data_IF_581394553570
#
_entry.id   IF_581394553570
#
_cell.length_a   1.000
_cell.length_b   1.000
_cell.length_c   1.000
_cell.angle_alpha   90.00
_cell.angle_beta   90.00
_cell.angle_gamma   90.00
#
_symmetry.space_group_name_H-M   'P 1'
#
loop_
_entity.id
_entity.type
_entity.pdbx_description
1 polymer ?
#
# COMPACT_ATOMS: atom_id res chain seq x y z
N UNK A 1 -3.33 15.68 -10.61
CA UNK A 1 -2.78 14.44 -10.09
C UNK A 1 -1.82 13.40 -11.01
N UNK A 2 -2.07 12.61 -12.29
CA UNK A 2 -1.40 12.50 -13.03
C UNK A 2 -0.49 13.26 -13.89
N UNK A 3 -0.47 14.17 -13.92
CA UNK A 3 -0.14 15.23 -14.54
C UNK A 3 0.99 16.16 -13.85
N UNK A 4 1.55 15.60 -12.28
CA UNK A 4 2.63 15.88 -11.52
C UNK A 4 3.80 14.95 -11.77
N UNK A 5 3.47 14.33 -12.65
CA UNK A 5 4.37 12.82 -12.71
C UNK A 5 5.25 13.65 -14.04
N UNK A 6 6.36 14.53 -13.81
CA UNK A 6 7.13 14.49 -14.73
C UNK A 6 8.11 13.65 -14.95
N UNK A 7 7.35 12.20 -15.49
CA UNK A 7 7.93 11.08 -16.07
C UNK A 7 9.26 10.30 -14.80
N UNK A 8 8.95 10.86 -13.71
CA UNK A 8 10.08 10.15 -12.28
C UNK A 8 9.09 9.15 -11.74
N UNK A 9 10.15 8.48 -10.94
CA UNK A 9 9.17 7.13 -10.35
C UNK A 9 8.32 7.50 -9.17
N UNK A 10 7.40 6.66 -9.25
CA UNK A 10 6.41 6.87 -7.88
C UNK A 10 6.60 6.51 -6.72
N UNK A 11 7.88 5.58 -6.66
CA UNK A 11 8.19 5.48 -5.05
C UNK A 11 9.96 5.07 -5.50
N UNK A 12 10.87 5.90 -4.49
CA UNK A 12 12.42 5.15 -4.69
C UNK A 12 12.54 4.03 -4.46
N UNK A 13 13.72 3.45 -5.11
CA UNK A 13 14.15 2.35 -5.04
C UNK A 13 14.16 1.68 -3.25
N UNK A 14 13.89 1.12 -2.84
CA UNK A 14 14.14 0.29 -1.54
C UNK A 14 13.92 -1.12 -1.96
N UNK A 15 15.37 -2.09 -0.35
CA UNK A 15 15.45 -3.51 -0.09
C UNK A 15 14.15 -3.14 1.36
N UNK A 16 13.50 -4.67 1.56
CA UNK A 16 12.87 -4.68 2.63
C UNK A 16 13.68 -4.62 4.00
N UNK A 17 15.08 -5.13 4.03
CA UNK A 17 16.34 -4.63 4.62
C UNK A 17 16.16 -3.35 5.39
N UNK A 18 16.50 -2.04 3.90
CA UNK A 18 16.84 -1.22 4.43
C UNK A 18 15.98 -0.49 5.19
N UNK A 19 14.39 -0.77 5.05
CA UNK A 19 13.64 -0.21 5.46
C UNK A 19 13.31 -0.91 6.94
N UNK A 20 13.52 -2.26 7.08
CA UNK A 20 12.46 -2.72 8.38
C UNK A 20 13.80 -3.40 9.30
N UNK A 21 14.94 -3.58 8.65
CA UNK A 21 15.84 -4.57 9.15
C UNK A 21 15.34 -5.99 8.49
N UNK A 22 14.61 -6.27 8.25
CA UNK A 22 14.60 -7.66 7.57
C UNK A 22 14.84 -8.00 6.53
N UNK A 23 15.07 -8.92 5.83
CA UNK A 23 14.67 -9.49 4.47
C UNK A 23 13.51 -10.30 3.81
N UNK A 24 12.82 -10.35 4.93
CA UNK A 24 11.56 -11.23 4.69
C UNK A 24 10.15 -10.61 5.22
N UNK A 25 9.24 -10.67 4.83
CA UNK A 25 8.26 -10.08 5.91
C UNK A 25 8.15 -11.53 6.89
N UNK A 26 7.78 -11.22 7.93
CA UNK A 26 7.72 -11.96 8.87
C UNK A 26 6.58 -12.81 8.99
N UNK A 27 6.48 -14.02 9.78
CA UNK A 27 5.00 -14.97 9.50
C UNK A 27 4.04 -14.09 10.30
N UNK A 28 2.77 -13.84 9.98
CA UNK A 28 1.66 -13.13 10.60
C UNK A 28 1.70 -11.88 10.41
N UNK A 29 2.54 -11.77 9.54
CA UNK A 29 2.81 -9.88 9.40
C UNK A 29 2.32 -9.72 7.91
N UNK A 30 2.26 -8.44 7.64
CA UNK A 30 1.78 -7.83 6.01
C UNK A 30 2.87 -6.71 6.12
N UNK A 31 3.32 -6.49 5.17
CA UNK A 31 4.11 -5.21 4.92
C UNK A 31 3.13 -4.58 3.39
N UNK A 32 2.35 -3.81 3.60
CA UNK A 32 1.05 -2.87 2.76
C UNK A 32 1.93 -1.51 2.21
N UNK A 33 1.33 -1.41 1.36
CA UNK A 33 1.56 -0.04 0.34
C UNK A 33 0.17 0.31 -0.09
N UNK A 34 0.27 1.76 0.13
CA UNK A 34 -0.81 2.58 -0.39
C UNK A 34 -0.56 3.36 -2.06
N UNK A 35 -1.36 3.27 -3.10
CA UNK A 35 -1.56 3.60 -4.04
C UNK A 35 -1.09 4.60 -4.34
N UNK A 36 -1.70 5.81 -3.90
CA UNK A 36 -1.14 7.38 -3.67
C UNK A 36 0.66 7.19 -3.35
N UNK A 37 1.45 6.42 -3.64
CA UNK A 37 2.57 6.25 -2.71
C UNK A 37 3.79 7.76 -2.43
N UNK A 38 3.39 8.73 -3.04
CA UNK A 38 4.04 10.36 -1.95
C UNK A 38 3.00 10.40 -1.22
N UNK A 39 2.11 10.25 -1.19
CA UNK A 39 1.21 10.47 0.22
C UNK A 39 0.41 9.34 1.37
N UNK A 40 1.04 8.31 1.18
CA UNK A 40 0.62 7.22 1.90
C UNK A 40 2.11 7.21 3.18
N UNK A 41 1.14 7.37 4.16
CA UNK A 41 1.98 6.60 5.48
C UNK A 41 1.56 5.33 5.75
N UNK A 42 2.23 4.47 4.95
CA UNK A 42 2.34 2.60 4.50
C UNK A 42 3.52 2.46 5.41
N UNK A 43 4.06 0.99 5.58
CA UNK A 43 4.72 0.23 5.97
C UNK A 43 6.28 0.40 5.70
N UNK A 44 6.28 1.29 4.63
CA UNK A 44 8.08 1.98 4.18
C UNK A 44 8.09 3.04 6.29
N UNK A 45 7.51 2.90 6.89
CA UNK A 45 7.25 4.29 7.71
C UNK A 45 6.90 3.73 8.85
N UNK A 46 5.87 2.93 8.72
CA UNK A 46 5.19 2.10 10.18
C UNK A 46 5.12 1.21 10.22
N UNK A 47 6.43 -0.31 9.71
CA UNK A 47 7.00 -0.87 9.33
C UNK A 47 5.34 -2.07 9.00
N UNK A 48 5.76 -3.18 9.63
CA UNK A 48 4.87 -4.56 9.50
C UNK A 48 3.59 -4.44 10.56
N UNK A 49 2.46 -4.95 9.44
CA UNK A 49 1.05 -4.93 10.50
C UNK A 49 0.71 -6.70 10.59
N UNK A 50 0.27 -6.62 11.80
CA UNK A 50 0.31 -7.94 12.06
C UNK A 50 -1.26 -8.28 11.24
N UNK A 51 -1.40 -9.67 10.85
CA UNK A 51 -2.63 -9.92 9.85
C UNK A 51 -4.17 -10.11 10.82
N UNK A 52 -4.14 -10.01 12.41
CA UNK A 52 -4.70 -10.08 13.41
C UNK A 52 -5.53 -8.65 13.17
N UNK A 53 -4.79 -7.61 13.25
CA UNK A 53 -5.58 -6.20 12.82
C UNK A 53 -6.28 -6.17 11.64
N UNK A 54 -6.80 -6.52 10.88
CA UNK A 54 -6.82 -6.90 9.18
C UNK A 54 -8.40 -7.12 9.53
N UNK A 55 -9.46 -6.19 9.16
CA UNK A 55 -10.52 -6.53 9.90
C UNK A 55 -11.68 -7.30 7.82
N UNK A 56 -11.01 -6.78 6.93
CA UNK A 56 -11.08 -7.77 5.72
C UNK A 56 -10.82 -7.47 4.57
N UNK A 57 -11.40 -7.20 3.08
CA UNK A 57 -10.73 -7.19 1.75
C UNK A 57 -12.06 -6.03 1.37
N UNK A 58 -11.63 -5.24 0.65
CA UNK A 58 -12.29 -3.71 0.01
C UNK A 58 -12.87 -4.85 -1.30
N UNK A 59 -13.78 -5.52 -1.24
CA UNK A 59 -14.47 -6.12 -2.90
C UNK A 59 -15.17 -5.32 -3.96
N UNK A 60 -15.70 -4.17 -3.68
CA UNK A 60 -16.71 -3.28 -3.34
C UNK A 60 -16.69 -1.74 -3.45
N UNK A 61 -16.13 -1.20 -4.63
CA UNK A 61 -16.56 0.38 -4.96
C UNK A 61 -17.61 0.68 -5.42
N UNK A 62 -18.39 1.42 -4.12
CA UNK A 62 -20.08 1.78 -3.93
C UNK A 62 -19.91 3.32 -4.88
N UNK A 63 -19.00 3.99 -4.63
CA UNK A 63 -19.54 5.61 -5.18
C UNK A 63 -17.82 5.85 -6.12
N UNK A 64 -19.22 6.55 -7.38
CA UNK A 64 -20.42 6.99 -7.59
C UNK A 64 -20.99 6.36 -7.99
N UNK A 65 -22.07 6.10 -7.10
CA UNK A 65 -23.32 5.58 -7.66
C UNK A 65 -23.72 4.94 -8.96
N UNK A 66 -23.20 5.96 -9.99
CA UNK A 66 -23.28 5.33 -11.52
C UNK A 66 -22.35 4.78 -12.06
N UNK A 67 -20.87 4.01 -11.32
CA UNK A 67 -19.96 3.57 -11.84
C UNK A 67 -19.83 2.31 -10.30
N UNK A 68 -20.83 1.62 -9.92
CA UNK A 68 -20.92 0.72 -8.94
C UNK A 68 -19.86 -0.45 -9.23
N UNK A 69 -18.73 -1.21 -9.08
CA UNK A 69 -18.28 -2.35 -9.46
C UNK A 69 -17.57 -3.17 -8.46
N UNK A 70 -17.26 -4.16 -8.79
CA UNK A 70 -16.55 -5.11 -7.71
C UNK A 70 -15.03 -4.70 -7.83
N UNK A 71 -14.34 -4.30 -7.16
CA UNK A 71 -12.77 -3.88 -6.52
C UNK A 71 -12.37 -5.29 -7.75
N UNK A 72 -11.18 -5.43 -8.96
CA UNK A 72 -10.44 -6.24 -9.26
C UNK A 72 -9.36 -6.97 -8.89
#
# INVERSE_FOLDING_TARGET
>A
FKQELNGGYLTYNFTLEQITNETTVPEGHLFVLGDNRHHSLDSREIGFIPIEQVVGKANIVFWPFTDIRIAK
#
